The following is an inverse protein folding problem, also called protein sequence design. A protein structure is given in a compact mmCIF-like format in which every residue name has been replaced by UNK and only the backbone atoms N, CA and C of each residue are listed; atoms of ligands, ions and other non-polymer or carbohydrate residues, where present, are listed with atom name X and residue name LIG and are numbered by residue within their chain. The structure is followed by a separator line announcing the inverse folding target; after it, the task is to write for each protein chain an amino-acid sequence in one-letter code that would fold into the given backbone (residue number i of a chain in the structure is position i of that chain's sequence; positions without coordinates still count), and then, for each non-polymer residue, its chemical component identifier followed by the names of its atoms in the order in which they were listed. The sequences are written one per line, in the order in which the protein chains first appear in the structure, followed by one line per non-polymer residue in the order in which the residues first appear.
data_IF_397208818023
#
_entry.id   IF_397208818023
#
_cell.length_a   1.000
_cell.length_b   1.000
_cell.length_c   1.000
_cell.angle_alpha   90.00
_cell.angle_beta   90.00
_cell.angle_gamma   90.00
#
_symmetry.space_group_name_H-M   'P 1'
#
loop_
_entity.id
_entity.type
_entity.pdbx_description
1 polymer ?
#
# COMPACT_ATOMS: atom_id res chain seq x y z
N UNK A 1 23.45 35.23 27.28
CA UNK A 1 22.89 35.41 26.51
C UNK A 1 22.22 34.11 25.27
N UNK A 2 22.94 33.04 25.20
CA UNK A 2 22.45 31.86 24.59
C UNK A 2 21.06 31.36 24.83
N UNK A 3 20.44 30.89 26.23
CA UNK A 3 19.22 30.26 26.09
C UNK A 3 17.96 30.97 25.98
N UNK A 4 18.08 32.69 25.19
CA UNK A 4 16.69 33.25 25.38
C UNK A 4 16.76 33.32 23.91
N UNK A 5 17.62 33.38 22.90
CA UNK A 5 17.30 32.92 22.04
C UNK A 5 17.66 31.74 20.92
N UNK A 6 17.44 30.54 21.86
CA UNK A 6 17.22 28.92 22.14
C UNK A 6 15.89 29.47 22.14
N UNK A 7 15.09 29.75 22.79
CA UNK A 7 13.72 29.81 22.88
C UNK A 7 12.75 30.09 21.85
N UNK A 8 13.54 31.04 21.63
CA UNK A 8 12.64 32.17 20.36
C UNK A 8 13.27 31.13 19.00
N UNK A 9 13.52 30.41 19.27
CA UNK A 9 13.78 29.90 17.45
C UNK A 9 13.05 28.01 17.69
N UNK A 10 12.40 27.90 18.86
CA UNK A 10 11.92 26.54 19.54
C UNK A 10 10.71 25.99 18.27
N UNK A 11 9.88 27.16 18.09
CA UNK A 11 8.26 27.22 17.23
C UNK A 11 8.78 27.18 15.91
N UNK A 12 9.98 27.07 15.50
CA UNK A 12 10.69 27.41 13.82
C UNK A 12 11.66 25.64 13.62
N UNK A 13 12.39 25.39 14.93
CA UNK A 13 13.06 24.29 14.76
C UNK A 13 12.05 22.99 15.28
N UNK A 14 11.19 22.67 14.12
CA UNK A 14 10.25 21.42 14.78
C UNK A 14 10.74 20.14 14.91
N UNK A 15 11.94 19.67 14.38
CA UNK A 15 12.42 18.61 15.08
C UNK A 15 13.13 18.90 16.31
N UNK A 16 13.48 19.84 16.55
CA UNK A 16 14.19 20.04 18.03
C UNK A 16 13.13 20.02 19.01
N UNK A 17 11.54 20.83 18.75
CA UNK A 17 10.18 20.62 19.65
C UNK A 17 9.57 19.43 19.76
N UNK A 18 9.57 18.42 18.49
CA UNK A 18 9.15 16.91 18.82
C UNK A 18 10.28 16.14 19.27
N UNK A 19 11.39 16.69 19.52
CA UNK A 19 11.91 15.54 20.75
C UNK A 19 12.17 16.18 21.97
N UNK A 20 11.54 17.14 22.14
CA UNK A 20 11.06 18.34 23.60
C UNK A 20 9.66 17.26 23.82
N UNK A 21 9.10 17.88 23.14
CA UNK A 21 7.67 17.08 23.40
C UNK A 21 7.67 15.78 24.25
N UNK A 22 8.14 14.81 23.22
CA UNK A 22 8.50 13.50 23.21
C UNK A 22 9.42 13.29 24.96
N UNK A 23 9.86 14.11 25.26
CA UNK A 23 10.36 14.14 26.27
C UNK A 23 9.72 14.45 28.15
N UNK A 24 8.91 15.67 27.71
CA UNK A 24 8.38 16.50 28.57
C UNK A 24 7.36 16.96 27.82
N UNK A 25 5.84 16.27 27.71
CA UNK A 25 4.69 16.82 26.68
C UNK A 25 4.04 17.90 27.79
N UNK A 26 3.96 17.94 29.21
CA UNK A 26 3.39 19.26 29.87
C UNK A 26 3.83 20.18 29.41
N UNK A 27 5.10 20.63 29.76
CA UNK A 27 6.34 22.15 29.28
C UNK A 27 5.78 22.05 28.34
N UNK A 28 5.48 21.78 27.44
CA UNK A 28 5.63 21.82 25.73
C UNK A 28 4.65 22.11 25.56
N UNK A 29 3.40 22.22 25.98
CA UNK A 29 1.90 22.20 25.63
C UNK A 29 1.35 23.42 24.34
N UNK A 30 1.72 24.54 25.21
CA UNK A 30 1.62 26.19 24.40
C UNK A 30 2.28 25.70 22.91
N UNK A 31 3.51 25.35 22.86
CA UNK A 31 4.19 25.71 21.79
C UNK A 31 3.59 24.43 20.96
N UNK A 32 3.32 23.50 20.99
CA UNK A 32 2.34 22.46 20.84
C UNK A 32 0.77 22.90 19.96
N UNK A 33 0.18 24.11 20.87
CA UNK A 33 -0.84 24.16 20.25
C UNK A 33 -0.73 25.44 19.27
N UNK A 34 0.26 26.35 19.50
CA UNK A 34 0.49 27.33 18.43
C UNK A 34 0.89 26.59 17.04
N UNK A 35 1.63 25.39 17.42
CA UNK A 35 2.01 24.59 15.84
C UNK A 35 0.42 23.90 15.51
N UNK A 36 -0.58 23.50 16.26
CA UNK A 36 -1.61 23.01 16.37
C UNK A 36 -2.61 24.13 14.85
N UNK A 37 -2.70 25.16 15.84
CA UNK A 37 -3.12 26.57 15.05
C UNK A 37 -2.40 26.84 13.88
N UNK A 38 -1.20 27.05 13.47
CA UNK A 38 -0.61 26.71 12.27
C UNK A 38 -0.89 25.84 11.88
N UNK A 39 -0.99 24.72 12.01
CA UNK A 39 -1.88 23.68 10.90
C UNK A 39 -3.05 23.78 10.78
N UNK A 40 -4.14 24.25 11.17
CA UNK A 40 -5.44 24.36 10.86
C UNK A 40 -5.42 25.92 10.11
N UNK A 41 -4.81 27.31 10.15
CA UNK A 41 -5.24 27.70 9.42
C UNK A 41 -4.00 27.61 7.92
N UNK A 42 -3.16 26.59 7.93
CA UNK A 42 -2.77 26.53 6.61
C UNK A 42 -3.37 25.24 6.11
N UNK A 43 -4.54 24.43 6.44
CA UNK A 43 -5.59 23.72 5.86
C UNK A 43 -5.84 24.35 5.40
N UNK A 44 -6.73 25.45 6.15
CA UNK A 44 -7.65 26.55 5.58
C UNK A 44 -7.83 27.10 4.28
N UNK A 45 -5.96 27.47 4.32
CA UNK A 45 -5.39 27.94 3.03
C UNK A 45 -5.49 27.08 2.04
N UNK A 46 -5.26 25.87 2.14
CA UNK A 46 -4.59 24.85 1.61
C UNK A 46 -6.28 24.48 0.70
N UNK A 47 -7.30 23.98 1.69
CA UNK A 47 -8.57 24.12 0.72
C UNK A 47 -8.98 25.06 0.07
N UNK A 48 -8.21 26.15 -0.06
CA UNK A 48 -8.52 27.08 -1.18
C UNK A 48 -7.76 26.69 -2.45
N UNK A 49 -6.54 25.93 -2.37
CA UNK A 49 -5.63 26.18 -3.64
C UNK A 49 -5.17 24.59 -2.92
N UNK A 50 -5.71 23.34 -3.22
CA UNK A 50 -4.99 22.43 -3.35
C UNK A 50 -4.00 21.77 -4.07
N UNK A 51 -3.85 22.63 -4.95
CA UNK A 51 -2.65 22.29 -6.00
C UNK A 51 -1.01 22.76 -5.45
N UNK A 52 -0.97 23.96 -5.09
CA UNK A 52 0.14 24.79 -3.87
C UNK A 52 0.73 23.55 -3.36
N UNK A 53 2.34 23.45 -4.31
CA UNK A 53 3.27 22.34 -3.27
C UNK A 53 3.75 23.21 -1.73
N UNK A 54 3.69 22.90 -0.82
CA UNK A 54 4.00 23.70 0.47
C UNK A 54 4.48 22.59 1.39
N UNK A 55 5.73 23.04 1.30
CA UNK A 55 7.08 22.26 2.51
C UNK A 55 6.33 21.84 3.65
N UNK A 56 5.96 23.46 3.81
CA UNK A 56 5.82 23.75 5.54
C UNK A 56 4.43 22.79 5.80
N UNK A 57 3.39 22.85 5.13
CA UNK A 57 2.47 22.00 5.42
C UNK A 57 2.76 20.27 5.65
N UNK A 58 3.58 19.85 5.08
CA UNK A 58 4.16 18.89 5.12
C UNK A 58 5.10 18.39 6.15
N UNK A 59 5.61 19.54 6.88
CA UNK A 59 6.41 19.67 8.30
C UNK A 59 5.63 20.03 9.34
N UNK A 60 4.02 20.01 9.21
CA UNK A 60 3.65 20.30 10.32
C UNK A 60 2.75 18.99 10.20
N UNK A 61 2.24 18.65 9.03
CA UNK A 61 1.23 17.07 9.28
C UNK A 61 2.42 15.95 9.67
N UNK A 62 3.74 15.95 9.53
CA UNK A 62 4.95 15.41 9.63
C UNK A 62 5.16 15.28 11.70
N UNK A 63 4.88 16.42 12.03
CA UNK A 63 5.47 16.87 12.93
C UNK A 63 4.18 16.50 14.22
N UNK A 64 2.76 17.09 13.50
CA UNK A 64 1.88 16.55 14.24
C UNK A 64 1.56 14.93 14.87
N UNK A 65 1.34 14.63 13.46
CA UNK A 65 1.12 12.73 13.46
C UNK A 65 2.29 12.25 14.77
N UNK A 66 3.40 12.54 14.37
CA UNK A 66 4.77 12.00 15.46
C UNK A 66 4.05 12.38 16.90
N UNK A 67 3.51 13.37 17.43
CA UNK A 67 3.10 14.20 18.45
C UNK A 67 1.97 13.87 18.86
N UNK A 68 0.79 13.57 18.07
CA UNK A 68 -0.30 13.35 18.59
C UNK A 68 -0.57 11.79 19.82
N UNK A 69 0.05 10.78 20.17
CA UNK A 69 -0.02 10.24 21.00
C UNK A 69 0.07 11.02 22.49
N UNK A 70 1.02 12.20 22.73
CA UNK A 70 1.75 12.77 23.75
C UNK A 70 -0.02 13.98 23.96
N UNK A 71 -1.07 14.04 22.99
CA UNK A 71 -1.64 15.32 22.89
C UNK A 71 -2.96 14.65 22.56
N UNK A 72 -3.43 13.02 23.04
CA UNK A 72 -4.60 12.64 22.33
C UNK A 72 -6.20 13.18 22.73
N UNK A 73 -6.11 14.61 22.89
CA UNK A 73 -7.88 14.99 23.57
C UNK A 73 -7.46 16.14 22.27
N UNK A 74 -6.76 17.18 22.36
CA UNK A 74 -6.33 17.82 21.32
C UNK A 74 -6.03 17.36 20.01
N UNK A 75 -5.85 16.63 19.79
CA UNK A 75 -5.32 16.01 18.41
C UNK A 75 -6.49 14.90 17.83
N UNK A 76 -7.79 15.13 18.08
CA UNK A 76 -8.78 14.18 18.07
C UNK A 76 -9.49 14.02 16.65
N UNK A 77 -9.40 14.97 16.60
CA UNK A 77 -9.82 15.72 14.48
C UNK A 77 -9.01 15.56 14.22
N UNK A 78 -7.54 15.33 14.67
CA UNK A 78 -6.83 15.50 13.52
C UNK A 78 -6.69 14.19 12.37
N UNK A 79 -6.64 13.10 12.45
CA UNK A 79 -6.28 11.67 11.86
C UNK A 79 -8.12 11.86 10.47
N UNK A 80 -9.14 12.73 11.16
CA UNK A 80 -10.39 12.69 10.52
C UNK A 80 -10.22 13.90 9.43
N UNK A 81 -9.52 15.05 10.07
CA UNK A 81 -9.32 15.97 8.72
C UNK A 81 -8.32 15.50 7.65
N UNK A 82 -7.18 14.57 7.62
CA UNK A 82 -6.46 14.28 7.08
C UNK A 82 -6.92 13.24 5.99
N UNK A 83 -7.97 12.49 6.65
CA UNK A 83 -8.74 11.37 5.80
C UNK A 83 -9.95 12.49 5.18
N UNK A 84 -10.01 13.13 5.41
CA UNK A 84 -11.04 13.99 4.40
C UNK A 84 -9.99 15.05 3.35
N UNK A 85 -9.09 15.37 3.72
CA UNK A 85 -8.81 15.91 2.75
C UNK A 85 -7.78 15.07 1.57
N UNK A 86 -7.31 14.05 1.90
CA UNK A 86 -6.98 13.07 1.00
C UNK A 86 -8.41 12.07 0.33
N UNK A 87 -9.18 12.39 1.00
CA UNK A 87 -10.35 11.73 0.47
C UNK A 87 -11.19 12.76 -1.08
N UNK A 88 -10.98 14.13 -0.55
CA UNK A 88 -11.71 15.15 -1.61
C UNK A 88 -10.70 15.01 -2.59
N UNK A 89 -9.26 15.16 -2.25
CA UNK A 89 -8.53 16.07 -3.19
C UNK A 89 -7.02 15.06 -3.63
N UNK A 90 -7.55 13.61 -3.49
CA UNK A 90 -6.20 12.90 -3.66
C UNK A 90 -5.84 12.86 -5.55
N UNK A 91 -6.51 13.35 -6.07
CA UNK A 91 -6.23 13.41 -7.64
C UNK A 91 -4.97 14.86 -7.73
N UNK A 92 -5.49 15.76 -7.31
CA UNK A 92 -5.13 17.04 -7.60
C UNK A 92 -3.42 17.05 -6.65
N UNK A 93 -4.02 16.81 -5.62
CA UNK A 93 -2.42 16.84 -4.63
C UNK A 93 -1.35 16.18 -5.11
N UNK A 94 -0.38 16.91 -4.85
CA UNK A 94 1.41 16.81 -5.42
C UNK A 94 1.37 14.96 -4.56
N UNK A 95 2.06 13.87 -5.05
CA UNK A 95 2.39 13.28 -4.72
C UNK A 95 3.37 12.78 -3.83
N UNK A 96 4.66 14.05 -3.07
CA UNK A 96 4.90 13.98 -2.05
C UNK A 96 4.05 14.27 -0.97
N UNK A 97 3.45 15.51 -0.90
CA UNK A 97 2.25 15.52 0.11
C UNK A 97 1.10 14.76 0.36
N UNK A 98 0.87 13.65 -0.51
CA UNK A 98 0.29 12.45 -0.41
C UNK A 98 0.58 11.31 0.28
N UNK A 99 2.03 10.85 -0.44
CA UNK A 99 2.68 10.62 0.62
C UNK A 99 3.26 10.34 1.98
N UNK A 100 3.40 11.75 2.43
CA UNK A 100 3.47 12.13 3.52
C UNK A 100 2.18 12.04 4.62
N UNK A 101 0.73 12.23 4.01
CA UNK A 101 -0.28 12.19 4.53
C UNK A 101 -0.79 10.67 4.79
N UNK A 102 0.08 10.27 3.75
CA UNK A 102 -0.59 8.57 3.70
C UNK A 102 0.52 8.00 4.88
N UNK A 103 1.21 8.30 5.18
CA UNK A 103 2.42 7.68 6.04
C UNK A 103 1.88 8.32 7.48
N UNK A 104 1.61 9.24 7.71
CA UNK A 104 0.80 10.09 8.93
C UNK A 104 0.18 9.00 9.41
N UNK A 105 -0.98 8.77 8.32
CA UNK A 105 -2.61 7.99 8.58
C UNK A 105 -2.30 6.48 9.32
N UNK A 106 -0.81 5.95 9.02
CA UNK A 106 -0.01 4.72 8.65
C UNK A 106 0.51 4.69 10.62
N UNK A 107 1.08 5.33 10.56
CA UNK A 107 1.72 6.16 12.44
C UNK A 107 0.68 6.30 12.75
N UNK A 108 -0.45 7.09 12.60
CA UNK A 108 -1.44 7.12 13.76
C UNK A 108 -2.45 5.91 13.89
N UNK A 109 -2.77 4.57 13.10
CA UNK A 109 -3.33 3.60 12.92
C UNK A 109 -2.06 2.31 13.47
N UNK A 110 -0.95 2.72 13.31
CA UNK A 110 -0.25 1.56 14.68
C UNK A 110 -0.13 1.82 15.89
N UNK A 111 -0.70 3.20 15.98
CA UNK A 111 -0.80 3.89 17.64
C UNK A 111 -2.13 3.74 17.77
N UNK A 112 -3.07 2.84 17.46
CA UNK A 112 -4.58 2.46 17.46
C UNK A 112 -5.29 3.83 17.92
N UNK A 113 -4.81 4.61 16.75
CA UNK A 113 -5.51 6.37 17.21
C UNK A 113 -6.64 6.23 15.63
N UNK A 114 -6.81 5.09 15.04
CA UNK A 114 -7.57 5.23 14.00
C UNK A 114 -7.94 4.14 13.68
N UNK A 115 -9.32 3.35 13.24
CA UNK A 115 -9.71 2.34 13.18
C UNK A 115 -9.26 2.09 12.04
N UNK A 116 -8.68 0.92 11.83
CA UNK A 116 -8.01 0.01 10.77
C UNK A 116 -9.25 0.00 9.30
N UNK A 117 -10.62 -0.31 9.45
CA UNK A 117 -11.34 -0.21 8.35
C UNK A 117 -11.58 1.10 7.77
N UNK A 118 -11.95 2.23 8.74
CA UNK A 118 -11.92 3.33 7.99
C UNK A 118 -10.83 3.76 7.03
N UNK A 119 -9.60 3.71 7.91
CA UNK A 119 -7.99 3.86 6.88
C UNK A 119 -8.19 2.81 5.96
N UNK A 120 -8.12 1.29 5.94
CA UNK A 120 -8.04 0.91 4.60
C UNK A 120 -9.18 1.10 3.50
N UNK A 121 -10.09 1.67 3.91
CA UNK A 121 -11.31 1.88 3.14
C UNK A 121 -10.96 3.17 2.38
N UNK A 122 -10.38 4.15 2.70
CA UNK A 122 -9.57 5.03 2.26
C UNK A 122 -8.54 4.87 1.37
N UNK A 123 -7.25 3.71 1.44
CA UNK A 123 -6.56 3.17 1.05
C UNK A 123 -6.99 2.60 -0.05
N UNK A 124 -8.09 1.98 -0.24
CA UNK A 124 -8.22 0.90 -1.30
C UNK A 124 -8.71 2.22 -2.47
N UNK A 125 -9.44 3.01 -2.28
CA UNK A 125 -9.70 4.14 -2.75
C UNK A 125 -8.88 4.94 -3.49
N UNK A 126 -7.61 5.33 -2.93
CA UNK A 126 -6.26 5.81 -3.05
C UNK A 126 -5.63 5.11 -4.42
N UNK A 127 -6.06 3.86 -4.76
CA UNK A 127 -5.81 3.18 -5.62
C UNK A 127 -5.90 3.56 -7.09
N UNK A 128 -7.07 4.36 -6.71
CA UNK A 128 -7.11 5.30 -8.22
C UNK A 128 -6.25 6.74 -8.45
N UNK A 129 -5.15 6.75 -8.02
CA UNK A 129 -4.23 7.78 -8.23
C UNK A 129 -3.38 7.29 -8.93
N UNK A 130 -2.44 8.09 -9.91
CA UNK A 130 -2.26 7.66 -10.89
C UNK A 130 -0.76 7.58 -10.30
N UNK A 131 -0.13 7.03 -9.17
CA UNK A 131 0.93 6.68 -8.42
C UNK A 131 1.42 5.13 -8.40
N UNK A 132 2.60 4.71 -9.27
CA UNK A 132 2.74 3.43 -8.97
C UNK A 132 3.25 2.88 -7.99
N UNK A 133 4.44 4.10 -7.19
CA UNK A 133 5.20 4.17 -5.86
C UNK A 133 4.02 4.29 -4.97
N UNK A 134 3.19 4.96 -4.51
CA UNK A 134 2.18 5.13 -3.63
C UNK A 134 1.20 4.03 -3.55
N UNK A 135 1.01 3.69 -4.93
CA UNK A 135 0.07 2.21 -5.03
C UNK A 135 0.48 0.83 -4.59
N UNK A 136 2.16 0.72 -4.69
CA UNK A 136 2.44 -0.54 -3.97
C UNK A 136 3.17 -0.28 -2.51
N UNK A 137 3.32 0.97 -1.63
CA UNK A 137 3.03 1.25 -0.12
C UNK A 137 1.93 0.85 -0.14
N UNK A 138 0.45 1.44 -0.46
CA UNK A 138 -0.77 1.29 -0.05
C UNK A 138 -1.19 -0.54 -0.05
N UNK A 139 -1.02 -1.37 -1.26
CA UNK A 139 -0.83 -2.35 -1.62
C UNK A 139 0.02 -3.54 0.01
N UNK A 140 1.27 -2.95 0.02
CA UNK A 140 1.79 -3.41 1.34
C UNK A 140 1.35 -3.56 2.87
N UNK A 141 0.97 -2.17 2.73
CA UNK A 141 0.73 -1.67 4.23
C UNK A 141 -1.22 -2.53 4.42
N UNK A 142 -1.87 -2.80 3.26
CA UNK A 142 -3.09 -2.98 3.74
C UNK A 142 -3.33 -4.47 3.78
N UNK A 143 -2.15 -5.53 3.16
CA UNK A 143 -1.63 -6.83 3.00
C UNK A 143 -1.65 -7.00 4.75
N UNK A 144 -0.74 -6.35 4.85
CA UNK A 144 0.50 -6.39 6.50
C UNK A 144 -0.57 -6.29 7.92
N UNK A 145 -1.55 -4.44 7.65
CA UNK A 145 -2.21 -4.20 8.44
C UNK A 145 -3.56 -5.39 8.42
N UNK A 146 -3.80 -5.94 7.71
CA UNK A 146 -5.32 -7.44 7.40
C UNK A 146 -4.76 -8.55 8.32
N UNK A 147 -3.23 -8.85 7.53
CA UNK A 147 -2.93 -9.40 7.78
C UNK A 147 -2.38 -9.64 9.83
N UNK A 148 -1.94 -8.87 10.13
CA UNK A 148 -1.59 -8.51 11.67
C UNK A 148 -2.84 -8.20 12.38
N UNK A 149 -4.16 -7.87 12.01
CA UNK A 149 -5.62 -7.82 12.77
C UNK A 149 -6.44 -9.46 12.63
N UNK A 150 -5.31 -10.17 11.81
CA UNK A 150 -6.16 -11.53 12.06
C UNK A 150 -5.24 -12.55 12.11
N UNK A 151 -4.47 -11.94 13.07
CA UNK A 151 -3.60 -12.84 13.73
C UNK A 151 -3.61 -13.46 14.87
N UNK A 152 -4.61 -12.90 15.70
CA UNK A 152 -4.96 -13.49 17.18
C UNK A 152 -6.03 -14.57 17.05
N UNK A 153 -6.92 -13.99 16.08
CA UNK A 153 -8.29 -14.61 15.82
C UNK A 153 -9.11 -13.74 14.47
N UNK A 154 -9.74 -14.60 13.94
CA UNK A 154 -10.23 -13.82 12.82
C UNK A 154 -11.51 -12.61 13.18
N UNK A 155 -10.81 -11.94 12.40
CA UNK A 155 -11.70 -10.36 12.57
C UNK A 155 -13.04 -10.28 11.82
N UNK A 156 -13.96 -11.06 11.80
CA UNK A 156 -14.90 -11.58 10.65
C UNK A 156 -15.75 -9.52 10.22
N UNK A 157 -15.87 -9.30 11.40
CA UNK A 157 -16.64 -7.71 11.27
C UNK A 157 -15.78 -6.65 10.09
N UNK A 158 -14.32 -7.09 10.36
CA UNK A 158 -13.37 -6.36 9.18
C UNK A 158 -13.28 -6.83 7.95
N UNK A 159 -13.12 -8.08 8.15
CA UNK A 159 -13.03 -8.65 6.64
C UNK A 159 -14.52 -8.80 5.85
N UNK A 160 -15.44 -8.67 6.67
CA UNK A 160 -16.83 -8.66 6.21
C UNK A 160 -16.94 -7.34 5.24
N UNK A 161 -16.68 -6.13 6.11
CA UNK A 161 -16.57 -4.74 5.63
C UNK A 161 -15.68 -4.72 4.21
N UNK A 162 -14.64 -4.85 4.51
CA UNK A 162 -13.72 -4.61 3.42
C UNK A 162 -13.60 -5.82 1.99
N UNK A 163 -14.27 -6.87 2.07
CA UNK A 163 -14.62 -7.71 1.23
C UNK A 163 -16.23 -6.94 0.49
N UNK A 164 -16.88 -6.62 1.34
CA UNK A 164 -18.18 -5.53 0.37
C UNK A 164 -17.31 -4.33 -0.21
N UNK A 165 -16.73 -3.69 0.49
CA UNK A 165 -15.68 -2.56 -0.34
C UNK A 165 -15.12 -3.17 -1.71
N UNK A 166 -14.03 -4.21 -2.00
CA UNK A 166 -13.78 -4.87 -2.94
C UNK A 166 -14.85 -5.18 -3.46
N UNK A 167 -15.63 -6.06 -3.31
CA UNK A 167 -16.93 -6.23 -4.22
C UNK A 167 -17.23 -4.76 -5.13
N UNK A 168 -17.77 -3.73 -4.50
CA UNK A 168 -17.84 -2.02 -4.84
C UNK A 168 -16.78 -1.91 -6.12
N UNK A 169 -15.79 -2.11 -5.74
CA UNK A 169 -14.71 -2.03 -6.24
C UNK A 169 -14.70 -2.36 -7.67
N UNK A 170 -14.41 -3.75 -7.87
CA UNK A 170 -14.41 -4.38 -8.90
C UNK A 170 -15.65 -3.59 -9.95
N UNK A 171 -17.03 -3.66 -9.23
CA UNK A 171 -18.22 -3.77 -10.13
C UNK A 171 -18.42 -2.24 -10.86
N UNK A 172 -17.54 -1.25 -9.84
CA UNK A 172 -16.99 -0.01 -10.28
C UNK A 172 -16.20 0.12 -11.41
N UNK A 173 -15.58 -0.88 -12.08
CA UNK A 173 -14.68 -0.98 -12.94
C UNK A 173 -15.18 -1.92 -14.47
N UNK A 174 -16.62 -2.11 -14.05
CA UNK A 174 -17.28 -2.52 -15.02
C UNK A 174 -18.42 -1.72 -16.17
N UNK A 175 -18.28 -0.23 -15.52
CA UNK A 175 -18.58 0.77 -16.70
C UNK A 175 -17.65 1.43 -17.37
N UNK A 176 -16.22 0.68 -17.04
CA UNK A 176 -14.79 1.23 -17.57
C UNK A 176 -14.41 0.57 -18.97
N UNK A 177 -15.47 -0.11 -19.38
CA UNK A 177 -15.40 -0.84 -20.45
C UNK A 177 -13.91 -0.87 -21.58
N UNK A 178 -13.28 -0.83 -21.68
CA UNK A 178 -11.99 -0.88 -22.80
C UNK A 178 -10.50 0.39 -22.68
N UNK A 179 -10.79 1.20 -20.98
CA UNK A 179 -10.04 2.16 -20.88
C UNK A 179 -9.26 2.01 -20.00
N UNK A 180 -7.89 2.04 -19.71
CA UNK A 180 -7.25 2.29 -18.66
C UNK A 180 -7.61 3.16 -17.80
N UNK A 181 -8.82 3.57 -17.54
CA UNK A 181 -9.66 3.93 -16.42
C UNK A 181 -8.95 4.25 -15.04
N UNK A 182 -9.19 4.43 -14.48
CA UNK A 182 -8.32 4.74 -12.50
C UNK A 182 -9.12 3.57 -12.09
N UNK A 183 -10.59 3.52 -12.23
CA UNK A 183 -11.42 2.85 -11.54
C UNK A 183 -10.56 1.33 -12.40
N UNK A 184 -10.55 0.75 -13.26
CA UNK A 184 -9.95 -0.22 -13.91
C UNK A 184 -8.45 -0.65 -13.28
N UNK A 185 -7.61 0.13 -12.96
CA UNK A 185 -6.09 0.02 -12.05
C UNK A 185 -6.70 -0.18 -11.04
N UNK A 186 -8.11 0.53 -10.06
CA UNK A 186 -7.84 0.31 -8.98
C UNK A 186 -8.48 -1.05 -8.61
N UNK A 187 -9.77 -1.64 -9.39
CA UNK A 187 -10.15 -2.95 -9.37
C UNK A 187 -9.30 -3.93 -9.59
N UNK A 188 -8.10 -3.92 -10.36
CA UNK A 188 -6.82 -4.76 -10.53
C UNK A 188 -5.79 -4.97 -9.09
N UNK A 189 -5.93 -3.64 -8.93
CA UNK A 189 -5.21 -3.73 -7.49
C UNK A 189 -5.82 -4.25 -6.31
N UNK A 190 -7.16 -4.24 -6.23
CA UNK A 190 -8.12 -4.64 -5.52
C UNK A 190 -8.09 -6.09 -5.77
N UNK A 191 -8.39 -6.50 -6.68
CA UNK A 191 -8.05 -8.16 -7.03
C UNK A 191 -6.85 -8.76 -6.47
N UNK A 192 -5.60 -7.92 -6.58
CA UNK A 192 -4.39 -8.50 -6.55
C UNK A 192 -4.48 -9.27 -5.04
N UNK A 193 -5.46 -7.56 -3.83
CA UNK A 193 -4.74 -8.10 -2.60
C UNK A 193 -5.64 -9.11 -2.16
N UNK A 194 -7.14 -9.48 -2.88
CA UNK A 194 -7.73 -10.20 -2.39
C UNK A 194 -7.04 -12.02 -2.69
N UNK A 195 -6.52 -11.74 -4.11
CA UNK A 195 -6.00 -12.83 -4.45
C UNK A 195 -4.48 -13.52 -3.24
N UNK A 196 -3.96 -12.32 -3.10
CA UNK A 196 -2.79 -12.47 -1.81
C UNK A 196 -3.41 -12.52 -0.48
N UNK A 197 -3.99 -12.33 -0.04
CA UNK A 197 -5.12 -12.95 1.30
C UNK A 197 -5.53 -13.97 1.17
N UNK A 198 -5.75 -14.52 0.11
CA UNK A 198 -6.50 -16.19 0.06
C UNK A 198 -5.08 -16.46 -0.08
N UNK A 199 -4.25 -16.68 -0.58
CA UNK A 199 -3.24 -17.18 -0.77
C UNK A 199 -2.16 -17.15 0.65
N UNK A 200 -2.46 -16.52 1.27
CA UNK A 200 -1.83 -16.18 2.85
C UNK A 200 -2.99 -17.20 3.79
N UNK A 201 -3.95 -17.95 3.37
CA UNK A 201 -4.85 -18.16 3.96
C UNK A 201 -5.65 -17.35 4.88
N UNK A 202 -6.00 -16.08 4.89
CA UNK A 202 -6.56 -15.03 6.01
C UNK A 202 -7.97 -15.33 5.32
N UNK A 203 -8.15 -14.91 4.18
CA UNK A 203 -9.40 -14.47 3.82
C UNK A 203 -10.01 -16.15 2.93
N UNK A 204 -9.58 -17.62 3.82
CA UNK A 204 -10.41 -18.18 2.75
C UNK A 204 -11.66 -18.70 2.85
N UNK A 205 -12.45 -18.54 2.34
CA UNK A 205 -13.75 -18.51 2.37
C UNK A 205 -14.85 -18.25 0.98
N UNK A 206 -15.82 -18.73 0.81
CA UNK A 206 -16.69 -18.63 -0.38
C UNK A 206 -17.25 -17.30 -0.73
N UNK A 207 -17.27 -16.28 0.07
CA UNK A 207 -17.24 -14.87 -0.23
C UNK A 207 -16.20 -14.41 -1.15
N UNK A 208 -14.86 -14.32 -0.38
CA UNK A 208 -13.69 -13.92 -1.66
C UNK A 208 -13.69 -14.97 -2.57
N UNK A 209 -13.62 -16.20 -2.70
CA UNK A 209 -13.99 -16.98 -4.11
C UNK A 209 -14.87 -16.19 -4.80
N UNK A 210 -16.32 -16.23 -4.48
CA UNK A 210 -17.15 -16.13 -5.34
C UNK A 210 -16.91 -14.26 -5.71
N UNK A 211 -15.80 -13.70 -5.18
CA UNK A 211 -15.63 -12.50 -5.69
C UNK A 211 -14.73 -12.45 -6.82
N UNK A 212 -13.33 -13.15 -6.37
CA UNK A 212 -12.99 -13.78 -7.81
C UNK A 212 -13.58 -14.33 -8.74
N UNK A 213 -14.25 -14.98 -8.62
CA UNK A 213 -15.10 -15.33 -9.57
C UNK A 213 -16.10 -14.30 -10.79
N UNK A 214 -16.09 -13.73 -9.90
CA UNK A 214 -17.08 -12.36 -10.68
C UNK A 214 -16.46 -11.60 -11.77
N UNK A 215 -14.87 -11.33 -10.79
CA UNK A 215 -13.94 -10.95 -11.69
C UNK A 215 -13.41 -11.42 -13.08
N UNK A 216 -13.30 -13.04 -12.92
CA UNK A 216 -13.27 -13.44 -14.22
C UNK A 216 -14.28 -13.12 -15.59
N UNK A 217 -15.51 -12.38 -15.01
CA UNK A 217 -16.32 -12.35 -16.08
C UNK A 217 -16.29 -10.34 -16.32
N UNK A 218 -15.02 -9.96 -16.00
CA UNK A 218 -14.86 -8.44 -16.10
C UNK A 218 -14.83 -7.71 -17.45
N UNK A 219 -14.97 -6.62 -17.88
CA UNK A 219 -15.04 -6.47 -18.95
C UNK A 219 -13.23 -6.07 -19.26
N UNK A 220 -13.15 -6.19 -18.20
CA UNK A 220 -11.19 -5.29 -18.49
C UNK A 220 -10.15 -6.82 -18.79
N UNK A 221 -9.87 -7.25 -19.09
CA UNK A 221 -8.63 -8.11 -19.75
C UNK A 221 -7.80 -8.52 -19.04
N UNK A 222 -7.18 -7.38 -18.43
CA UNK A 222 -6.23 -7.63 -17.08
C UNK A 222 -6.56 -8.54 -16.20
N UNK A 223 -8.12 -7.84 -15.95
CA UNK A 223 -8.41 -7.78 -14.60
C UNK A 223 -9.27 -10.04 -14.50
N UNK A 224 -9.64 -10.05 -16.08
CA UNK A 224 -10.48 -11.43 -16.43
C UNK A 224 -8.80 -12.00 -15.95
N UNK A 225 -8.04 -12.20 -16.92
CA UNK A 225 -6.83 -13.07 -16.79
C UNK A 225 -6.15 -13.00 -15.58
N UNK A 226 -6.08 -11.97 -14.65
CA UNK A 226 -5.43 -12.08 -13.05
C UNK A 226 -6.32 -13.74 -13.07
N UNK A 227 -7.65 -13.05 -12.82
CA UNK A 227 -8.73 -14.04 -11.81
C UNK A 227 -8.96 -15.25 -12.69
N UNK A 228 -8.57 -15.77 -14.01
CA UNK A 228 -8.49 -17.39 -14.28
C UNK A 228 -7.45 -17.67 -14.19
N UNK A 229 -6.25 -17.06 -14.15
CA UNK A 229 -4.79 -17.54 -13.61
C UNK A 229 -5.04 -18.05 -11.79
N UNK A 230 -5.28 -17.06 -11.24
CA UNK A 230 -5.99 -17.67 -9.95
C UNK A 230 -6.69 -18.93 -9.82
N UNK A 231 -7.13 -19.37 -10.37
CA UNK A 231 -8.10 -20.43 -10.78
C UNK A 231 -7.24 -21.88 -11.13
N UNK A 232 -6.55 -21.26 -12.56
CA UNK A 232 -5.71 -22.47 -13.11
C UNK A 232 -4.38 -22.67 -12.04
N UNK A 233 -4.27 -21.63 -11.03
CA UNK A 233 -2.72 -22.10 -10.26
C UNK A 233 -1.51 -22.17 -10.98
N UNK A 234 -1.79 -21.07 -12.25
CA UNK A 234 -0.40 -20.41 -12.62
C UNK A 234 -0.22 -19.30 -12.07
N UNK A 235 0.53 -19.41 -11.05
CA UNK A 235 1.27 -17.82 -10.67
C UNK A 235 2.18 -18.13 -11.28
N UNK A 236 2.95 -17.37 -12.43
CA UNK A 236 3.70 -16.68 -12.50
C UNK A 236 3.12 -15.12 -12.18
N UNK A 237 4.73 -14.78 -11.05
CA UNK A 237 4.26 -13.36 -10.78
C UNK A 237 4.64 -12.56 -11.91
N UNK A 238 3.32 -11.65 -12.74
CA UNK A 238 3.47 -10.42 -13.87
C UNK A 238 3.73 -9.51 -13.03
N UNK A 239 4.57 -9.73 -11.81
CA UNK A 239 5.01 -8.51 -11.72
C UNK A 239 6.09 -7.87 -12.56
N UNK A 240 5.56 -7.24 -13.75
CA UNK A 240 5.98 -5.55 -14.16
C UNK A 240 7.47 -6.24 -14.89
N UNK A 241 8.02 -7.19 -15.35
CA UNK A 241 9.21 -7.38 -16.07
C UNK A 241 9.36 -7.30 -18.03
N UNK A 242 8.65 -5.68 -18.02
CA UNK A 242 9.14 -5.71 -19.29
C UNK A 242 10.24 -4.87 -19.62
N UNK A 243 11.61 -5.48 -18.40
CA UNK A 243 12.47 -5.85 -19.30
C UNK A 243 12.97 -7.35 -19.46
N UNK A 244 12.09 -7.55 -20.63
CA UNK A 244 13.07 -8.84 -20.87
C UNK A 244 14.42 -8.98 -21.03
N UNK A 245 15.11 -8.57 -19.81
CA UNK A 245 16.33 -9.05 -20.17
C UNK A 245 16.67 -10.84 -20.63
N UNK A 246 16.68 -10.41 -21.75
CA UNK A 246 17.11 -12.18 -22.19
C UNK A 246 18.06 -12.98 -21.73
N UNK A 247 17.87 -13.82 -21.17
CA UNK A 247 18.23 -14.48 -20.08
C UNK A 247 19.77 -15.20 -21.30
N UNK A 248 20.68 -14.72 -20.10
CA UNK A 248 22.10 -15.13 -20.70
C UNK A 248 22.32 -16.52 -20.94
N UNK A 249 22.75 -17.04 -22.23
CA UNK A 249 22.99 -18.50 -22.32
C UNK A 249 24.12 -18.94 -21.81
N UNK A 250 23.81 -19.74 -20.30
CA UNK A 250 24.47 -20.56 -19.47
C UNK A 250 25.87 -20.86 -20.34
N UNK A 251 25.75 -21.45 -21.89
CA UNK A 251 26.74 -22.06 -22.66
C UNK A 251 28.12 -21.24 -22.66
N UNK A 252 27.19 -19.91 -23.12
CA UNK A 252 28.08 -18.95 -23.50
C UNK A 252 29.24 -18.10 -22.29
N UNK A 253 28.11 -18.34 -21.22
CA UNK A 253 28.95 -18.02 -20.14
C UNK A 253 30.39 -18.76 -19.27
N UNK A 254 29.58 -20.06 -19.25
CA UNK A 254 30.94 -21.31 -18.96
C UNK A 254 32.01 -20.82 -20.23
N UNK A 255 31.89 -20.56 -21.68
CA UNK A 255 32.88 -20.82 -22.43
C UNK A 255 33.80 -19.47 -22.50
N UNK A 256 32.96 -17.90 -21.96
CA UNK A 256 33.71 -17.09 -21.36
C UNK A 256 34.57 -17.33 -20.31
N UNK A 257 33.88 -18.12 -19.07
CA UNK A 257 35.39 -18.16 -18.29
C UNK A 257 36.33 -19.28 -18.22
N UNK A 258 36.24 -20.32 -19.21
CA UNK A 258 37.35 -21.01 -19.54
C UNK A 258 38.59 -19.81 -20.42
N UNK A 259 38.20 -18.97 -21.28
CA UNK A 259 39.22 -17.81 -21.79
C UNK A 259 39.76 -17.07 -20.99
N UNK A 260 39.22 -16.59 -19.48
CA UNK A 260 39.23 -15.76 -19.26
C UNK A 260 39.80 -15.67 -17.83
N UNK A 261 40.74 -14.61 -16.95
CA UNK A 261 41.40 -15.24 -15.72
C UNK A 261 40.07 -15.43 -14.75
N UNK A 262 40.12 -16.76 -14.05
CA UNK A 262 39.27 -16.46 -12.62
C UNK A 262 39.22 -15.77 -11.50
N UNK A 263 38.54 -14.97 -11.17
CA UNK A 263 38.29 -14.06 -10.23
C UNK A 263 37.71 -14.78 -9.30
N UNK A 264 37.95 -15.06 -8.14
CA UNK A 264 37.10 -15.09 -6.84
C UNK A 264 35.30 -14.46 -6.76
N UNK A 265 35.52 -13.05 -7.24
CA UNK A 265 34.22 -11.90 -7.44
C UNK A 265 33.41 -12.70 -8.52
N UNK A 266 34.25 -13.28 -9.78
CA UNK A 266 33.54 -13.58 -10.68
C UNK A 266 32.99 -15.17 -10.88
N UNK A 267 33.19 -15.47 -10.28
CA UNK A 267 32.98 -17.09 -9.85
C UNK A 267 31.67 -16.85 -8.39
N UNK A 268 31.99 -16.37 -7.83
CA UNK A 268 30.45 -16.07 -7.10
C UNK A 268 29.07 -15.19 -7.77
N UNK A 269 29.78 -14.22 -8.64
CA UNK A 269 28.70 -13.71 -9.74
C UNK A 269 28.08 -14.68 -10.27
N UNK A 270 28.50 -16.01 -10.76
CA UNK A 270 28.09 -16.92 -12.07
C UNK A 270 27.56 -17.71 -11.01
N UNK A 271 27.60 -17.98 -10.18
CA UNK A 271 27.27 -19.19 -8.70
C UNK A 271 26.01 -18.75 -8.82
N UNK A 272 25.93 -17.38 -8.73
CA UNK A 272 24.60 -17.10 -8.36
C UNK A 272 23.53 -16.46 -8.93
N UNK A 273 23.79 -16.62 -10.25
CA UNK A 273 23.01 -16.59 -11.73
C UNK A 273 22.52 -18.28 -11.93
N UNK A 274 23.43 -19.07 -12.08
CA UNK A 274 23.32 -20.44 -12.17
C UNK A 274 22.16 -20.42 -11.09
N UNK A 275 22.18 -20.36 -9.69
CA UNK A 275 21.45 -20.75 -8.87
C UNK A 275 19.84 -19.74 -9.33
N UNK A 276 20.00 -18.99 -10.02
CA UNK A 276 18.85 -18.33 -9.85
C UNK A 276 17.84 -19.21 -11.29
N UNK A 277 18.71 -19.34 -11.97
CA UNK A 277 18.48 -20.31 -13.36
C UNK A 277 18.18 -21.58 -12.80
N UNK A 278 18.22 -22.18 -12.04
CA UNK A 278 18.11 -23.55 -11.46
C UNK A 278 16.42 -23.40 -10.48
N UNK A 279 16.52 -22.41 -9.88
CA UNK A 279 15.26 -21.82 -9.23
C UNK A 279 14.59 -21.96 -10.20
N UNK A 280 14.31 -20.78 -11.60
CA UNK A 280 13.68 -21.00 -12.26
C UNK A 280 12.99 -22.17 -12.98
N UNK A 281 13.79 -22.34 -13.23
CA UNK A 281 13.29 -23.94 -14.14
C UNK A 281 13.21 -25.28 -13.58
N UNK A 282 13.51 -25.15 -12.26
CA UNK A 282 12.56 -25.93 -11.06
C UNK A 282 11.07 -25.46 -10.73
N UNK A 283 10.89 -24.42 -10.81
CA UNK A 283 9.70 -23.46 -10.73
C UNK A 283 8.59 -23.83 -11.82
N UNK A 284 9.32 -23.55 -13.39
CA UNK A 284 8.30 -24.79 -14.48
C UNK A 284 8.45 -26.02 -14.64
N UNK A 285 9.48 -26.70 -13.85
CA UNK A 285 9.24 -28.16 -13.74
C UNK A 285 8.56 -28.88 -12.65
N UNK A 286 7.78 -27.97 -11.97
CA UNK A 286 6.82 -28.46 -10.91
C UNK A 286 5.60 -28.70 -11.12
N UNK A 287 4.92 -29.76 -10.76
CA UNK A 287 3.46 -30.09 -11.40
C UNK A 287 2.94 -29.03 -11.07
N UNK A 288 1.58 -28.52 -12.09
CA UNK A 288 0.45 -27.78 -11.93
C UNK A 288 -0.18 -27.83 -10.00
N UNK A 289 -0.08 -26.73 -9.48
CA UNK A 289 -0.47 -27.49 -8.26
C UNK A 289 -2.53 -26.43 -8.56
N UNK A 290 -3.15 -27.03 -9.02
CA UNK A 290 -4.75 -26.78 -9.15
C UNK A 290 -5.02 -26.11 -7.72
N UNK A 291 -5.83 -25.00 -7.64
CA UNK A 291 -6.77 -24.79 -6.58
C UNK A 291 -7.43 -25.31 -6.52
N UNK A 292 -8.09 -26.68 -6.35
CA UNK A 292 -8.31 -27.39 -6.25
C UNK A 292 -9.78 -26.87 -4.38
N UNK A 293 -8.94 -26.31 -3.75
CA UNK A 293 -9.81 -25.44 -2.80
C UNK A 293 -10.98 -24.48 -3.09
N UNK A 294 -10.13 -23.66 -3.82
CA UNK A 294 -11.15 -22.36 -4.13
C UNK A 294 -12.41 -22.98 -5.25
N UNK A 295 -12.11 -24.43 -6.06
CA UNK A 295 -13.22 -24.62 -6.88
C UNK A 295 -14.31 -25.02 -5.98
N UNK A 296 -14.36 -25.53 -4.86
CA UNK A 296 -15.35 -26.00 -3.73
C UNK A 296 -15.76 -25.27 -2.91
N UNK A 297 -15.53 -23.54 -3.00
CA UNK A 297 -15.99 -22.58 -2.49
C UNK A 297 -16.68 -21.75 -3.25
N UNK A 298 -16.99 -22.40 -4.61
CA UNK A 298 -17.98 -21.26 -5.83
C UNK A 298 -19.51 -21.94 -5.43
N UNK A 299 -19.99 -20.85 -5.28
CA UNK A 299 -21.31 -21.16 -4.96
C UNK A 299 -22.28 -21.31 -5.97
N UNK A 300 -22.10 -21.65 -7.09
CA UNK A 300 -22.86 -21.88 -8.69
C UNK A 300 -21.56 -22.10 -9.95
N UNK A 301 -20.72 -23.49 -9.39
CA UNK A 301 -19.92 -23.53 -10.53
C UNK A 301 -20.37 -23.98 -11.85
N UNK A 302 -21.66 -24.05 -11.98
CA UNK A 302 -22.38 -24.34 -13.14
C UNK A 302 -23.29 -23.48 -13.94
N UNK A 303 -23.55 -22.45 -13.11
CA UNK A 303 -23.52 -21.20 -13.84
C UNK A 303 -25.49 -21.12 -13.88
N UNK A 304 -26.07 -22.07 -13.47
CA UNK A 304 -27.36 -21.80 -14.53
C UNK A 304 -28.37 -20.72 -13.91
#
# INVERSE_FOLDING_TARGET
MGKRNRAALLPTNIPQLQNLIKRDPLSYKEEFLQQLRHFESSRAIFELKPEEHSTDFQDLINFISQVSPCYPEETKEFPDQIITLLSKHYQILDAELRRTMVQALVLLRNREMISSTALLSLFFTLFRCRDKVLRDILYNHIVNDIKTSNQKAKNNKMNKTLQGFMYTMLTSAEGAAGTGSENAIAAKRSLDVCIELYRKNIWNDAKTVNVIAHACFSPVTKIMVTALQFFLGNNEDEGDSEDEEELPDIKAMQHKQNVSKKTKSKAKQMDKMVAALKKKSKAKKKAETFNFSALHLLNDPQGK
#
